data_IF_719481366635
#
_entry.id   IF_719481366635
#
_cell.length_a   1.000
_cell.length_b   1.000
_cell.length_c   1.000
_cell.angle_alpha   90.00
_cell.angle_beta   90.00
_cell.angle_gamma   90.00
#
_symmetry.space_group_name_H-M   'P 1'
#
loop_
_entity.id
_entity.type
_entity.pdbx_description
1 polymer ?
#
# COMPACT_ATOMS: atom_id res chain seq x y z
N UNK A 1 -7.78 -25.26 -4.40
CA UNK A 1 -6.68 -24.55 -3.23
C UNK A 1 -7.97 -23.65 -2.64
N UNK A 2 -8.09 -23.52 -1.41
CA UNK A 2 -9.39 -22.52 -1.02
C UNK A 2 -9.07 -20.85 -1.53
N UNK A 3 -9.57 -20.06 -1.21
CA UNK A 3 -9.44 -18.99 -1.42
C UNK A 3 -8.11 -18.12 -0.56
N UNK A 4 -8.69 -18.26 0.80
CA UNK A 4 -7.88 -18.26 1.85
C UNK A 4 -6.56 -18.34 1.58
N UNK A 5 -6.13 -20.04 1.37
CA UNK A 5 -4.78 -20.29 1.18
C UNK A 5 -3.98 -19.50 0.51
N UNK A 6 -4.90 -19.14 -1.06
CA UNK A 6 -4.49 -18.53 -1.97
C UNK A 6 -3.93 -17.04 -1.66
N UNK A 7 -4.53 -16.42 -0.89
CA UNK A 7 -4.02 -15.23 -0.43
C UNK A 7 -2.83 -15.49 0.24
N UNK A 8 -2.91 -16.17 1.34
CA UNK A 8 -1.91 -16.39 2.21
C UNK A 8 -0.51 -16.78 1.65
N UNK A 9 -0.46 -17.75 0.64
CA UNK A 9 0.24 -18.03 -0.07
C UNK A 9 1.22 -17.10 -1.00
N UNK A 10 -0.17 -15.99 -1.66
CA UNK A 10 0.64 -14.49 -2.28
C UNK A 10 1.26 -13.45 -1.09
N UNK A 11 0.98 -13.37 -0.20
CA UNK A 11 1.12 -12.30 0.72
C UNK A 11 2.48 -12.71 1.62
N UNK A 12 2.87 -14.41 1.16
CA UNK A 12 3.58 -15.00 1.95
C UNK A 12 4.80 -14.57 1.16
N UNK A 13 4.96 -15.09 -0.43
CA UNK A 13 5.53 -14.78 -0.94
C UNK A 13 6.01 -13.09 -1.59
N UNK A 14 4.99 -12.37 -1.36
CA UNK A 14 5.24 -10.90 -1.95
C UNK A 14 6.47 -10.44 -0.46
N UNK A 15 6.31 -11.26 0.92
CA UNK A 15 7.01 -10.65 2.21
C UNK A 15 8.75 -11.43 1.95
N UNK A 16 8.54 -12.84 1.26
CA UNK A 16 9.72 -13.65 1.39
C UNK A 16 10.79 -13.34 -0.51
N UNK A 17 9.89 -13.38 -1.26
CA UNK A 17 9.92 -13.35 -3.04
C UNK A 17 9.45 -12.19 -3.39
N UNK A 18 9.33 -11.10 -3.51
CA UNK A 18 8.69 -10.34 -3.89
C UNK A 18 8.80 -10.42 -5.50
N UNK A 19 10.00 -10.14 -6.09
CA UNK A 19 10.19 -10.34 -7.78
C UNK A 19 9.68 -11.50 -8.00
N UNK A 20 9.74 -12.44 -7.66
CA UNK A 20 9.25 -13.73 -8.29
C UNK A 20 7.61 -14.14 -8.30
N UNK A 21 7.43 -13.64 -6.98
CA UNK A 21 5.92 -13.32 -6.64
C UNK A 21 4.79 -12.76 -7.61
N UNK A 22 5.89 -11.29 -7.66
CA UNK A 22 4.92 -10.23 -8.37
C UNK A 22 5.04 -10.62 -9.92
N UNK A 23 6.30 -11.78 -10.48
CA UNK A 23 6.62 -11.97 -12.37
C UNK A 23 5.72 -13.14 -12.17
N UNK A 24 4.92 -13.92 -11.44
CA UNK A 24 4.17 -15.08 -11.24
C UNK A 24 2.56 -14.12 -11.72
N UNK A 25 2.67 -13.54 -10.67
CA UNK A 25 0.76 -12.56 -10.60
C UNK A 25 1.10 -11.39 -11.48
N UNK A 26 2.31 -11.04 -12.43
CA UNK A 26 1.74 -10.68 -13.46
C UNK A 26 0.59 -10.80 -14.61
N UNK A 27 0.59 -11.94 -14.94
CA UNK A 27 -0.37 -12.64 -15.79
C UNK A 27 -2.05 -12.27 -15.23
N UNK A 28 -1.77 -12.53 -13.76
CA UNK A 28 -2.91 -12.35 -13.21
C UNK A 28 -3.86 -11.45 -13.65
N UNK A 29 -5.32 -11.64 -13.23
CA UNK A 29 -6.64 -10.78 -14.05
C UNK A 29 -6.71 -9.37 -12.73
N UNK A 30 -6.71 -8.54 -13.15
CA UNK A 30 -6.65 -6.75 -12.25
C UNK A 30 -7.79 -6.83 -11.01
N UNK A 31 -9.17 -8.02 -11.36
CA UNK A 31 -10.01 -8.07 -10.58
C UNK A 31 -9.54 -8.85 -9.72
N UNK A 32 -8.52 -9.86 -10.03
CA UNK A 32 -8.00 -11.20 -8.53
C UNK A 32 -7.38 -9.88 -7.44
N UNK A 33 -6.41 -9.26 -8.06
CA UNK A 33 -5.34 -7.89 -7.02
C UNK A 33 -6.18 -7.19 -6.35
N UNK A 34 -7.42 -6.48 -6.98
CA UNK A 34 -8.17 -6.01 -6.59
C UNK A 34 -9.12 -6.76 -5.26
N UNK A 35 -9.49 -7.87 -5.58
CA UNK A 35 -9.90 -8.74 -4.11
C UNK A 35 -8.90 -8.82 -3.57
N UNK A 36 -7.78 -9.03 -3.56
CA UNK A 36 -6.57 -9.46 -2.71
C UNK A 36 -6.63 -8.17 -2.07
N UNK A 37 -6.34 -7.24 -2.31
CA UNK A 37 -5.98 -5.78 -1.61
C UNK A 37 -6.94 -5.63 -0.96
N UNK A 38 -8.68 -5.83 -1.27
CA UNK A 38 -9.63 -5.63 -0.19
C UNK A 38 -10.11 -6.64 1.07
N UNK A 39 -9.47 -7.63 1.10
CA UNK A 39 -9.38 -9.12 1.76
C UNK A 39 -8.52 -8.43 2.94
N UNK A 40 -7.38 -8.24 2.29
CA UNK A 40 -6.39 -7.64 3.24
C UNK A 40 -6.69 -6.20 4.05
N UNK A 41 -7.04 -5.58 3.06
CA UNK A 41 -7.05 -4.07 3.84
C UNK A 41 -8.64 -3.84 4.83
N UNK A 42 -9.88 -4.83 4.50
CA UNK A 42 -10.67 -5.00 5.68
C UNK A 42 -10.50 -5.63 6.81
N UNK A 43 -9.12 -6.70 6.88
CA UNK A 43 -8.81 -7.20 7.79
C UNK A 43 -8.28 -6.31 8.81
N UNK A 44 -7.08 -5.46 8.20
CA UNK A 44 -6.56 -4.52 8.65
C UNK A 44 -7.26 -3.59 9.15
N UNK A 45 -8.12 -2.87 8.52
CA UNK A 45 -9.76 -1.56 9.01
C UNK A 45 -9.72 -2.41 10.02
N UNK A 46 -10.43 -3.44 10.63
CA UNK A 46 -10.80 -4.33 11.61
C UNK A 46 -9.71 -4.09 12.62
N UNK A 47 -8.10 -4.15 12.63
CA UNK A 47 -7.35 -4.43 13.49
C UNK A 47 -7.03 -3.24 14.00
N UNK A 48 -6.96 -2.29 13.39
CA UNK A 48 -6.65 -0.74 13.62
C UNK A 48 -7.25 0.04 14.71
N UNK A 49 -8.61 -0.14 14.58
CA UNK A 49 -9.26 0.65 15.60
C UNK A 49 -8.59 -0.48 17.16
N UNK A 50 -8.37 -1.79 16.91
CA UNK A 50 -8.48 -2.66 17.97
C UNK A 50 -6.67 -2.16 18.62
N UNK A 51 -6.18 -1.35 17.97
CA UNK A 51 -4.91 -0.48 18.46
C UNK A 51 -5.12 0.17 19.55
N UNK A 52 -6.11 1.39 19.14
CA UNK A 52 -6.49 2.28 19.75
C UNK A 52 -7.40 1.96 21.31
N UNK A 53 -7.94 0.22 21.10
CA UNK A 53 -8.45 0.38 22.74
C UNK A 53 -7.50 -0.19 23.50
N UNK A 54 -6.50 -0.81 22.79
CA UNK A 54 -5.25 -1.41 23.29
C UNK A 54 -4.72 -0.13 24.19
N UNK A 55 -4.62 1.07 23.90
CA UNK A 55 -3.99 2.48 24.36
C UNK A 55 -2.78 2.63 23.66
N UNK A 56 -2.34 1.90 22.52
CA UNK A 56 -1.48 2.58 21.68
C UNK A 56 -1.85 3.54 20.82
N UNK A 57 -1.68 4.96 21.57
CA UNK A 57 -1.79 5.84 20.86
C UNK A 57 -1.24 5.86 19.48
N UNK A 58 -1.47 6.73 18.14
CA UNK A 58 -0.77 6.66 17.15
C UNK A 58 0.51 7.04 17.51
N UNK A 59 1.54 5.89 17.77
CA UNK A 59 3.04 6.71 17.77
C UNK A 59 3.68 6.85 16.27
N UNK A 60 3.39 6.46 15.41
CA UNK A 60 3.81 6.84 13.89
C UNK A 60 3.08 6.81 12.89
N UNK A 61 2.77 8.06 12.60
CA UNK A 61 1.56 8.36 11.34
C UNK A 61 2.08 8.20 9.75
N UNK A 62 2.78 6.66 9.50
CA UNK A 62 3.48 6.27 8.82
C UNK A 62 3.04 5.19 8.11
N UNK A 63 1.67 4.72 9.14
CA UNK A 63 0.63 3.01 8.58
C UNK A 63 0.58 3.23 7.17
N UNK A 64 0.54 2.42 6.19
CA UNK A 64 -0.07 2.47 4.76
C UNK A 64 -1.72 2.82 4.64
N UNK A 65 -1.88 2.76 6.47
CA UNK A 65 -3.82 2.35 5.89
C UNK A 65 -3.60 4.16 6.95
N UNK A 66 -2.41 5.14 7.31
CA UNK A 66 -2.53 5.85 8.03
C UNK A 66 -3.22 7.22 7.47
N UNK A 67 -2.86 7.78 6.15
CA UNK A 67 -3.87 8.68 5.87
C UNK A 67 -5.25 8.11 5.60
N UNK A 68 -5.77 7.12 4.97
CA UNK A 68 -7.18 6.21 5.24
C UNK A 68 -7.46 6.84 6.82
N UNK A 69 -6.97 6.35 7.28
CA UNK A 69 -7.39 6.23 8.83
C UNK A 69 -7.45 7.87 9.42
N UNK A 70 -6.61 8.78 9.26
CA UNK A 70 -6.47 10.16 9.51
C UNK A 70 -7.93 10.60 8.77
N UNK A 71 -8.04 10.36 7.47
CA UNK A 71 -9.39 10.71 7.30
C UNK A 71 -10.84 9.94 7.33
N UNK A 72 -10.80 8.84 7.91
CA UNK A 72 -11.73 8.29 8.46
C UNK A 72 -12.38 8.82 9.68
N UNK A 73 -10.92 8.71 10.39
CA UNK A 73 -11.28 9.67 11.97
C UNK A 73 -11.88 10.99 11.88
N UNK A 74 -11.60 11.83 11.20
CA UNK A 74 -11.51 13.36 10.51
C UNK A 74 -13.14 13.40 10.58
N UNK A 75 -13.90 12.81 9.33
CA UNK A 75 -14.57 12.59 9.50
C UNK A 75 -15.99 11.65 9.85
N UNK A 76 -15.60 10.94 10.77
CA UNK A 76 -16.29 10.64 11.91
C UNK A 76 -16.20 11.32 12.62
N UNK A 77 -15.42 12.42 12.99
CA UNK A 77 -15.71 13.33 14.25
C UNK A 77 -16.18 14.14 13.70
N UNK A 78 -16.56 14.99 12.69
CA UNK A 78 -17.51 16.12 11.80
C UNK A 78 -18.32 15.18 11.53
N UNK A 79 -19.25 14.19 11.23
CA UNK A 79 -20.70 13.78 11.43
C UNK A 79 -21.35 13.08 12.24
N UNK A 80 -20.26 13.08 13.45
CA UNK A 80 -21.02 12.42 14.86
C UNK A 80 -21.36 11.14 14.63
N UNK A 81 -20.40 10.12 13.27
CA UNK A 81 -20.35 8.54 13.90
C UNK A 81 -19.91 8.06 14.14
N UNK A 82 -20.40 6.89 14.63
CA UNK A 82 -19.73 5.94 15.90
C UNK A 82 -18.31 5.42 15.33
N UNK A 83 -17.89 4.21 16.36
CA UNK A 83 -16.36 3.72 16.35
C UNK A 83 -16.65 2.32 15.11
N UNK A 84 -17.97 1.95 15.00
CA UNK A 84 -18.59 1.24 14.10
C UNK A 84 -18.30 1.20 12.55
N UNK A 85 -18.34 2.65 12.38
CA UNK A 85 -18.41 3.11 11.29
C UNK A 85 -16.98 3.19 10.39
N UNK A 86 -16.18 3.30 11.41
CA UNK A 86 -14.47 3.51 11.13
C UNK A 86 -14.02 2.74 10.21
N UNK A 87 -13.88 1.36 10.12
CA UNK A 87 -13.04 0.31 9.38
C UNK A 87 -13.52 0.22 8.12
N UNK A 88 -14.89 0.84 8.03
CA UNK A 88 -16.05 0.80 6.56
C UNK A 88 -15.13 2.01 5.86
N UNK A 89 -15.24 3.48 6.92
CA UNK A 89 -14.64 4.86 6.15
C UNK A 89 -13.24 4.29 5.81
N UNK A 90 -12.31 3.62 6.71
CA UNK A 90 -10.69 3.42 6.56
C UNK A 90 -10.77 2.57 5.12
N UNK A 91 -11.56 1.95 4.84
CA UNK A 91 -11.61 0.91 3.62
C UNK A 91 -11.92 1.33 2.54
N UNK A 92 -13.10 2.59 2.48
CA UNK A 92 -13.47 3.88 1.25
C UNK A 92 -12.48 4.64 1.04
N UNK A 93 -11.60 5.47 2.00
CA UNK A 93 -10.60 6.14 1.53
C UNK A 93 -9.21 5.53 1.09
N UNK A 94 -9.15 4.40 1.94
CA UNK A 94 -7.96 3.42 1.00
C UNK A 94 -7.96 3.33 -0.64
N UNK A 95 -9.33 2.60 -0.63
CA UNK A 95 -9.50 2.35 -1.97
C UNK A 95 -9.17 4.09 -2.74
N UNK A 96 -10.12 4.73 -2.47
CA UNK A 96 -9.57 6.07 -3.22
C UNK A 96 -8.33 6.52 -3.36
N UNK A 97 -7.43 6.54 -2.14
CA UNK A 97 -6.04 6.52 -1.84
C UNK A 97 -5.14 5.64 -3.23
N UNK A 98 -5.89 4.59 -3.41
CA UNK A 98 -5.06 3.74 -3.82
C UNK A 98 -5.03 3.91 -5.75
N UNK A 99 -6.22 4.60 -5.89
CA UNK A 99 -6.67 4.65 -7.42
C UNK A 99 -5.59 6.12 -7.29
N UNK A 100 -5.88 7.05 -6.82
CA UNK A 100 -4.84 8.12 -6.80
C UNK A 100 -3.33 7.93 -7.34
N UNK A 101 -2.88 6.90 -6.12
CA UNK A 101 -1.74 6.56 -6.22
C UNK A 101 -1.03 5.90 -7.56
N UNK A 102 -2.09 4.81 -8.17
CA UNK A 102 -2.01 4.58 -9.33
C UNK A 102 -1.87 5.14 -10.32
N UNK A 103 -3.03 6.09 -10.40
CA UNK A 103 -2.54 7.01 -11.50
C UNK A 103 -1.29 8.11 -11.90
N UNK A 104 -0.68 8.47 -10.44
CA UNK A 104 0.18 9.67 -10.16
C UNK A 104 1.72 8.62 -10.27
N UNK A 105 1.69 7.22 -9.77
CA UNK A 105 3.01 6.25 -10.14
C UNK A 105 2.50 5.70 -11.56
N UNK A 106 1.36 6.07 -12.64
CA UNK A 106 1.49 5.17 -13.76
C UNK A 106 2.48 6.31 -14.51
N UNK A 107 1.65 7.73 -14.08
CA UNK A 107 2.35 8.86 -14.95
C UNK A 107 4.38 8.88 -14.72
N UNK A 108 4.57 8.57 -13.90
CA UNK A 108 6.10 8.94 -13.18
C UNK A 108 6.83 7.69 -14.29
N UNK A 109 6.12 6.63 -14.04
CA UNK A 109 6.96 5.46 -15.18
C UNK A 109 6.54 5.41 -16.18
N UNK A 110 5.62 6.11 -16.60
CA UNK A 110 5.51 6.71 -18.02
C UNK A 110 7.04 7.58 -18.77
N UNK A 111 6.76 8.44 -17.51
CA UNK A 111 7.92 9.49 -18.21
C UNK A 111 9.10 8.70 -17.77
N UNK A 112 9.67 7.93 -16.80
CA UNK A 112 10.92 6.73 -16.88
C UNK A 112 10.75 6.07 -18.37
N UNK A 113 9.84 6.17 -19.34
CA UNK A 113 9.87 4.91 -20.38
C UNK A 113 9.33 3.67 -19.83
N UNK A 114 9.00 3.36 -18.97
CA UNK A 114 8.22 1.93 -18.86
C UNK A 114 6.83 1.83 -19.94
N UNK A 115 6.51 0.08 -19.76
CA UNK A 115 5.88 0.16 -20.89
C UNK A 115 4.57 -0.45 -20.20
N UNK A 116 4.62 -0.87 -19.01
CA UNK A 116 3.25 -1.12 -18.35
C UNK A 116 2.10 -0.31 -18.80
N UNK A 117 0.72 -0.82 -18.98
CA UNK A 117 -0.50 -0.44 -18.74
C UNK A 117 -0.94 0.38 -17.27
N UNK A 118 -1.88 1.17 -16.90
CA UNK A 118 -2.35 1.47 -15.94
C UNK A 118 -2.81 0.20 -15.08
N UNK A 119 -3.41 -0.97 -15.66
CA UNK A 119 -4.03 -1.61 -14.96
C UNK A 119 -2.49 -2.70 -14.11
N UNK A 120 -1.49 -2.30 -14.87
CA UNK A 120 -0.30 -3.38 -14.62
C UNK A 120 0.14 -2.82 -13.17
N UNK A 121 -0.09 -1.00 -12.80
CA UNK A 121 0.29 -0.04 -12.10
C UNK A 121 -0.36 -0.61 -11.01
N UNK A 122 -1.89 -0.43 -11.01
CA UNK A 122 -2.86 -0.99 -9.81
C UNK A 122 -2.62 -1.96 -9.40
N UNK A 123 -1.97 -3.38 -10.31
CA UNK A 123 -2.08 -5.13 -9.99
C UNK A 123 -0.81 -4.14 -9.02
N UNK A 124 0.45 -3.54 -9.37
CA UNK A 124 1.87 -4.09 -8.79
C UNK A 124 1.33 -2.93 -7.52
N UNK A 125 0.70 -2.24 -7.24
CA UNK A 125 0.40 -1.59 -5.80
C UNK A 125 0.02 -1.87 -5.24
N UNK A 126 -1.93 -2.68 -5.61
CA UNK A 126 -2.58 -3.64 -4.84
C UNK A 126 -1.46 -5.04 -4.40
N UNK A 127 -0.81 -5.27 -4.84
CA UNK A 127 -0.03 -6.63 -4.13
C UNK A 127 1.09 -5.68 -3.41
N UNK A 128 1.64 -5.27 -4.10
CA UNK A 128 2.97 -4.36 -3.03
C UNK A 128 2.93 -3.75 -1.77
N UNK A 129 1.19 -3.33 -1.58
CA UNK A 129 0.60 -2.50 -0.50
C UNK A 129 0.43 -4.11 1.00
N UNK A 130 0.73 -5.14 0.11
CA UNK A 130 0.49 -6.53 1.41
C UNK A 130 1.79 -5.91 2.58
N UNK A 131 2.85 -5.92 2.54
CA UNK A 131 3.36 -6.22 3.88
C UNK A 131 3.01 -4.89 4.62
N UNK A 132 2.60 -3.69 4.09
CA UNK A 132 2.49 -2.42 4.76
C UNK A 132 0.67 -2.99 5.18
N UNK A 133 -0.02 -3.71 4.65
CA UNK A 133 -1.29 -3.72 5.55
C UNK A 133 -1.27 -5.11 6.13
N UNK A 134 -0.22 -5.83 5.80
CA UNK A 134 -0.28 -7.01 7.17
C UNK A 134 0.05 -6.83 8.24
N UNK A 135 1.16 -5.54 8.11
CA UNK A 135 1.86 -5.45 9.32
C UNK A 135 1.69 -3.74 10.03
N UNK A 136 1.05 -3.27 9.03
CA UNK A 136 1.04 -2.06 9.47
C UNK A 136 0.44 -1.27 11.07
N UNK A 137 -0.63 -2.27 11.51
CA UNK A 137 -1.18 -2.19 12.76
C UNK A 137 -0.25 -2.73 13.75
N UNK A 138 0.77 -3.19 13.55
CA UNK A 138 1.63 -3.66 14.33
C UNK A 138 2.51 -2.44 15.26
N UNK A 139 2.72 -2.33 16.23
CA UNK A 139 3.09 -1.11 16.54
C UNK A 139 4.73 -1.67 16.32
N UNK A 140 5.92 -0.39 16.22
CA UNK A 140 6.99 -0.57 15.94
C UNK A 140 7.36 -1.52 14.29
N UNK A 141 6.68 -2.43 14.04
CA UNK A 141 6.83 -2.87 12.90
C UNK A 141 5.88 -2.12 11.68
N UNK A 142 4.78 -1.02 11.65
CA UNK A 142 4.65 -0.04 10.74
C UNK A 142 5.52 0.44 10.09
N UNK A 143 6.70 0.92 10.30
CA UNK A 143 7.69 1.69 9.57
C UNK A 143 8.18 0.54 8.81
N UNK A 144 8.99 -0.26 9.71
CA UNK A 144 9.69 -1.37 8.60
C UNK A 144 8.71 -2.03 7.15
N UNK A 145 7.26 -2.12 7.59
CA UNK A 145 6.59 -2.49 6.52
C UNK A 145 5.79 -1.80 5.83
N UNK A 146 5.96 -0.36 5.71
CA UNK A 146 5.95 0.46 4.96
C UNK A 146 6.94 0.27 4.23
N UNK A 147 8.30 0.89 4.78
CA UNK A 147 9.49 0.58 4.05
C UNK A 147 9.57 -0.02 3.03
N UNK A 148 9.46 -1.58 3.34
CA UNK A 148 9.16 -2.69 2.91
C UNK A 148 8.71 -2.78 1.43
N UNK A 149 7.07 -2.39 1.41
CA UNK A 149 6.01 -2.32 0.32
C UNK A 149 6.70 -0.85 -0.74
N UNK A 150 7.11 0.19 0.05
CA UNK A 150 7.33 1.24 -0.69
C UNK A 150 8.72 0.62 -1.66
N UNK A 151 10.08 0.02 -1.08
CA UNK A 151 10.67 -0.74 -2.01
C UNK A 151 10.21 -1.95 -3.14
N UNK A 152 9.11 -2.57 -2.97
CA UNK A 152 8.15 -3.48 -3.43
C UNK A 152 7.65 -2.54 -4.73
N UNK A 153 6.83 -1.58 -4.47
CA UNK A 153 5.75 -0.56 -5.24
C UNK A 153 7.20 0.60 -6.11
N UNK A 154 7.90 1.02 -6.10
CA UNK A 154 8.68 1.94 -5.87
C UNK A 154 10.30 1.29 -7.10
N UNK A 155 10.47 0.31 -6.40
CA UNK A 155 11.99 0.05 -6.75
C UNK A 155 11.45 -1.53 -7.81
N UNK A 156 10.93 -2.73 -7.20
CA UNK A 156 11.06 -4.21 -7.51
C UNK A 156 9.21 -4.08 -8.43
N UNK A 157 8.36 -3.28 -8.29
CA UNK A 157 7.84 -3.58 -9.14
C UNK A 157 7.53 -2.78 -9.88
N UNK A 158 8.07 -1.97 -10.86
CA UNK A 158 8.12 -1.31 -12.08
C UNK A 158 9.12 -1.89 -12.52
N UNK A 159 10.23 -2.64 -12.39
CA UNK A 159 10.88 -3.55 -12.60
C UNK A 159 10.48 -4.61 -13.82
N UNK A 160 9.44 -5.21 -12.66
CA UNK A 160 8.52 -6.75 -13.13
C UNK A 160 7.15 -6.20 -14.30
N UNK A 161 6.34 -5.04 -13.82
CA UNK A 161 5.32 -4.45 -14.15
C UNK A 161 5.55 -3.64 -15.43
N UNK A 162 6.62 -2.69 -15.36
CA UNK A 162 6.85 -1.54 -16.17
C UNK A 162 8.09 -1.87 -17.13
N UNK A 163 8.51 -3.12 -17.14
CA UNK A 163 10.29 -3.00 -17.47
C UNK A 163 10.93 -2.32 -18.02
N UNK A 164 11.12 -1.61 -16.43
CA UNK A 164 11.99 -0.46 -16.22
C UNK A 164 13.39 -1.11 -15.57
N UNK A 165 14.61 -0.39 -16.77
CA UNK A 165 15.56 -1.26 -16.22
C UNK A 165 16.36 -0.88 -14.89
N UNK A 166 17.03 -1.65 -14.25
CA UNK A 166 17.41 -1.28 -12.51
C UNK A 166 17.84 0.14 -12.43
N UNK A 167 18.87 0.81 -13.62
CA UNK A 167 19.21 2.05 -13.12
C UNK A 167 18.16 2.94 -13.13
N UNK A 168 17.01 3.21 -14.30
CA UNK A 168 16.05 3.88 -14.42
C UNK A 168 15.05 3.58 -12.55
N UNK A 169 14.74 2.37 -12.66
CA UNK A 169 13.92 2.04 -10.93
C UNK A 169 14.79 2.90 -9.91
N UNK A 170 15.83 2.98 -9.87
CA UNK A 170 17.45 3.53 -8.83
C UNK A 170 16.79 4.86 -8.45
N UNK A 171 16.56 5.51 -10.00
CA UNK A 171 16.27 6.88 -10.21
C UNK A 171 14.82 7.21 -9.72
N UNK A 172 14.26 6.55 -10.12
CA UNK A 172 12.62 6.84 -9.87
C UNK A 172 12.23 6.47 -8.18
N UNK A 173 12.88 5.61 -8.09
CA UNK A 173 12.63 5.21 -6.24
C UNK A 173 13.56 6.51 -5.51
N UNK A 174 14.71 6.43 -5.65
CA UNK A 174 15.48 7.88 -5.30
C UNK A 174 14.44 9.11 -4.84
N UNK A 175 14.39 9.39 -6.14
CA UNK A 175 13.91 10.84 -6.77
C UNK A 175 12.31 11.23 -5.57
N UNK A 176 11.79 9.57 -5.83
CA UNK A 176 10.16 10.00 -4.88
C UNK A 176 10.62 9.77 -3.34
N UNK A 177 11.36 9.21 -2.75
CA UNK A 177 11.84 8.63 -1.41
C UNK A 177 12.52 9.96 -1.21
N UNK A 178 13.74 11.21 -1.91
CA UNK A 178 14.03 11.99 -1.21
C UNK A 178 12.82 13.23 -1.46
N UNK A 179 11.67 13.29 -2.04
CA UNK A 179 10.65 14.11 -2.47
C UNK A 179 9.65 13.67 -0.77
N UNK A 180 9.31 12.19 -0.27
CA UNK A 180 9.17 12.28 0.75
C UNK A 180 9.77 12.45 2.19
N UNK A 181 11.05 12.41 1.88
CA UNK A 181 11.85 13.20 3.23
C UNK A 181 11.49 14.63 3.29
N UNK A 182 11.66 15.06 2.38
CA UNK A 182 11.40 17.11 2.09
C UNK A 182 10.28 17.65 2.45
N UNK A 183 9.34 16.47 2.36
CA UNK A 183 8.05 17.14 2.93
C UNK A 183 7.78 16.59 4.44
N UNK A 184 8.42 15.49 4.86
CA UNK A 184 8.14 15.64 6.05
C UNK A 184 9.51 16.49 6.86
N UNK A 185 10.48 16.87 6.23
CA UNK A 185 11.30 18.04 7.23
C UNK A 185 10.53 19.25 6.72
N UNK A 186 9.62 19.67 5.60
CA UNK A 186 9.05 20.62 5.30
C UNK A 186 7.63 20.93 6.58
N UNK A 187 7.36 20.16 6.91
CA UNK A 187 5.75 19.61 7.94
C UNK A 187 6.15 19.97 8.94
N UNK A 188 7.67 20.12 9.63
CA UNK A 188 7.67 20.46 10.80
C UNK A 188 8.58 21.87 10.93
N UNK A 189 8.38 22.67 10.29
CA UNK A 189 8.43 23.99 10.01
C UNK A 189 7.21 24.77 10.41
#
# INVERSE_FOLDING_TARGET
>A
MSYIKRILVIAYGILSDPQNTLTQLRSEKTSSALTFILVIGAVTAFLTPLQVLAGYEDVNGLHAGGQAEYLARDVSIRFGLGLEFRPFLIEVFYIVILLISTAYLHIIFKVAGGEGRISDTLRMIAYGDAPALLFGWVPYFATVAAVWAAVIQLFIGPMVYHKLSWAKACIVFSLLLGAGIIEIALSEI
#
